data_IF_893377359065
#
_entry.id   IF_893377359065
#
_cell.length_a   1.000
_cell.length_b   1.000
_cell.length_c   1.000
_cell.angle_alpha   90.00
_cell.angle_beta   90.00
_cell.angle_gamma   90.00
#
_symmetry.space_group_name_H-M   'P 1'
#
loop_
_entity.id
_entity.type
_entity.pdbx_description
1 polymer ?
#
# COMPACT_ATOMS: atom_id res chain seq x y z
N UNK A 1 24.50 -8.86 -5.90
CA UNK A 1 22.97 -8.87 -5.80
C UNK A 1 21.99 -8.54 -6.98
N UNK A 2 21.35 -9.32 -7.30
CA UNK A 2 20.78 -9.39 -8.64
C UNK A 2 19.99 -7.58 -8.61
N UNK A 3 19.79 -6.61 -9.80
CA UNK A 3 19.46 -5.46 -9.07
C UNK A 3 17.92 -5.88 -9.96
N UNK A 4 17.44 -6.34 -10.07
CA UNK A 4 16.23 -6.62 -10.42
C UNK A 4 15.56 -6.59 -8.84
N UNK A 5 15.53 -7.78 -7.60
CA UNK A 5 15.45 -8.02 -6.67
C UNK A 5 15.16 -6.64 -5.40
N UNK A 6 17.16 -5.78 -6.06
CA UNK A 6 16.69 -4.77 -5.40
C UNK A 6 15.77 -3.77 -5.77
N UNK A 7 15.07 -3.44 -6.93
CA UNK A 7 14.58 -2.73 -8.01
C UNK A 7 12.91 -2.64 -6.85
N UNK A 8 12.72 -3.95 -7.51
CA UNK A 8 11.06 -4.73 -6.87
C UNK A 8 11.00 -4.25 -5.39
N UNK A 9 12.31 -4.65 -3.88
CA UNK A 9 11.66 -4.65 -3.31
C UNK A 9 11.83 -3.41 -2.15
N UNK A 10 12.26 -2.35 -3.26
CA UNK A 10 12.61 -1.05 -2.68
C UNK A 10 11.08 -0.05 -3.32
N UNK A 11 10.47 -1.02 -3.94
CA UNK A 11 8.94 -0.18 -5.00
C UNK A 11 7.92 -0.90 -4.31
N UNK A 12 8.04 -2.10 -3.63
CA UNK A 12 6.83 -2.76 -2.74
C UNK A 12 7.08 -1.90 -1.33
N UNK A 13 8.46 -1.63 -0.89
CA UNK A 13 8.46 -0.97 0.54
C UNK A 13 8.54 0.68 0.47
N UNK A 14 8.70 1.28 -0.77
CA UNK A 14 8.53 2.71 -0.70
C UNK A 14 6.58 2.75 -0.65
N UNK A 15 5.89 1.85 -1.47
CA UNK A 15 4.18 1.24 -1.92
C UNK A 15 3.79 1.16 -0.35
N UNK A 16 4.31 0.43 0.32
CA UNK A 16 4.14 0.25 1.67
C UNK A 16 4.12 0.96 2.93
N UNK A 17 5.08 2.42 2.95
CA UNK A 17 4.87 3.39 3.43
C UNK A 17 4.04 4.76 2.65
N UNK A 18 3.81 3.96 1.42
CA UNK A 18 2.78 5.21 0.58
C UNK A 18 1.68 5.11 1.55
N UNK A 19 1.34 3.86 1.58
CA UNK A 19 -0.04 3.24 2.58
C UNK A 19 -0.28 3.87 3.67
N UNK A 20 0.85 3.46 4.15
CA UNK A 20 0.71 3.68 6.22
C UNK A 20 0.70 5.52 6.12
N UNK A 21 1.23 6.54 5.17
CA UNK A 21 1.25 7.97 5.71
C UNK A 21 -0.20 8.34 4.62
N UNK A 22 -0.38 7.04 4.21
CA UNK A 22 -2.01 7.48 3.96
C UNK A 22 -2.98 7.30 4.99
N UNK A 23 -2.60 6.51 5.80
CA UNK A 23 -3.57 5.65 7.11
C UNK A 23 -3.59 6.87 8.02
N UNK A 24 -1.86 7.61 8.06
CA UNK A 24 -1.70 8.43 9.38
C UNK A 24 -2.15 9.63 8.58
N UNK A 25 -2.27 10.48 7.64
CA UNK A 25 -3.17 11.38 7.33
C UNK A 25 -4.74 11.38 7.36
N UNK A 26 -5.21 10.13 7.69
CA UNK A 26 -6.59 9.88 7.93
C UNK A 26 -6.65 10.56 9.12
N UNK A 27 -5.79 10.74 10.37
CA UNK A 27 -6.01 11.14 11.58
C UNK A 27 -5.92 12.69 11.69
N UNK A 28 -5.17 12.94 10.56
CA UNK A 28 -5.53 14.27 10.54
C UNK A 28 -5.76 15.61 9.23
N UNK A 29 -6.87 15.29 9.26
CA UNK A 29 -7.98 15.84 8.24
C UNK A 29 -7.19 16.84 6.73
N UNK A 30 -6.51 18.10 7.97
CA UNK A 30 -5.77 18.89 7.09
C UNK A 30 -4.62 18.32 5.80
N UNK A 31 -4.15 17.24 6.75
CA UNK A 31 -2.81 16.86 5.62
C UNK A 31 -3.23 16.45 4.42
N UNK A 32 -4.78 15.51 4.23
CA UNK A 32 -5.16 15.26 3.29
C UNK A 32 -5.15 16.29 1.93
N UNK A 33 -6.14 17.41 2.48
CA UNK A 33 -6.16 18.75 1.49
C UNK A 33 -4.92 19.39 0.87
N UNK A 34 -3.87 18.98 1.61
CA UNK A 34 -2.45 19.17 0.90
C UNK A 34 -2.22 18.83 -0.36
N UNK A 35 -1.49 19.46 -1.60
CA UNK A 35 -0.77 18.80 -2.67
C UNK A 35 -0.41 17.40 -2.40
N UNK A 36 0.66 17.38 -1.32
CA UNK A 36 1.07 16.31 -1.18
C UNK A 36 0.08 15.03 -0.36
N UNK A 37 -0.95 15.46 0.19
CA UNK A 37 -1.87 14.96 0.30
C UNK A 37 -2.24 13.53 -0.31
N UNK A 38 -3.41 14.92 -1.61
CA UNK A 38 -3.54 14.48 -3.15
C UNK A 38 -3.04 13.53 -3.94
N UNK A 39 -1.66 14.15 -3.85
CA UNK A 39 -1.06 13.28 -5.02
C UNK A 39 -1.00 11.82 -4.34
N UNK A 40 -0.76 10.86 -2.80
CA UNK A 40 -0.64 10.27 -2.38
C UNK A 40 -1.64 9.41 -2.38
N UNK A 41 -2.95 10.18 -1.86
CA UNK A 41 -4.32 9.43 -2.09
C UNK A 41 -4.50 8.84 -3.75
N UNK A 42 -4.21 9.69 -4.86
CA UNK A 42 -4.17 9.22 -5.94
C UNK A 42 -3.46 8.07 -6.81
N UNK A 43 -2.33 8.01 -6.14
CA UNK A 43 -1.27 7.06 -5.61
C UNK A 43 -1.69 5.60 -5.12
N UNK A 44 -2.42 5.88 -4.20
CA UNK A 44 -2.95 4.65 -3.35
C UNK A 44 -4.14 4.20 -3.52
N UNK A 45 -4.96 5.19 -4.15
CA UNK A 45 -6.68 4.85 -4.14
C UNK A 45 -6.94 3.38 -5.38
N UNK A 46 -6.03 3.64 -6.40
CA UNK A 46 -6.59 2.36 -6.93
C UNK A 46 -6.53 1.19 -6.76
N UNK A 47 -5.65 0.98 -5.98
CA UNK A 47 -4.93 -0.22 -4.88
C UNK A 47 -6.01 -0.43 -3.63
N UNK A 48 -6.20 0.66 -2.97
CA UNK A 48 -7.04 0.43 -2.02
C UNK A 48 -8.84 0.23 -2.27
N UNK A 49 -8.80 0.65 -3.28
CA UNK A 49 -10.25 0.49 -3.59
C UNK A 49 -11.53 -0.64 -3.99
N UNK A 50 -10.23 -1.73 -4.11
CA UNK A 50 -11.07 -2.94 -4.33
C UNK A 50 -10.93 -3.42 -2.53
N UNK A 51 -10.09 -3.08 -2.01
CA UNK A 51 -10.16 -3.75 -0.51
C UNK A 51 -11.76 -3.28 0.26
N UNK A 52 -11.87 -1.86 0.23
CA UNK A 52 -12.92 -0.90 0.40
C UNK A 52 -14.26 -1.47 0.15
N UNK A 53 -14.17 -1.90 -1.07
CA UNK A 53 -15.24 -2.44 -1.56
C UNK A 53 -15.59 -3.97 -0.78
N UNK A 54 -14.69 -4.96 -0.56
CA UNK A 54 -14.90 -6.29 0.29
C UNK A 54 -14.90 -5.99 1.44
N UNK A 55 -14.34 -4.93 2.09
CA UNK A 55 -14.03 -4.66 3.78
C UNK A 55 -14.83 -3.77 4.15
N UNK A 56 -16.03 -3.66 4.51
CA UNK A 56 -16.70 -2.22 5.01
C UNK A 56 -16.14 -1.64 6.56
N UNK A 57 -16.37 0.00 6.85
CA UNK A 57 -15.62 0.50 7.19
C UNK A 57 -16.57 -0.64 8.59
N UNK A 58 -15.38 0.11 9.55
CA UNK A 58 -15.83 -0.47 11.21
C UNK A 58 -16.17 0.63 12.09
N UNK A 59 -17.68 1.22 12.05
CA UNK A 59 -17.61 2.29 12.71
C UNK A 59 -16.88 4.02 11.17
N UNK A 60 -16.09 4.34 12.40
CA UNK A 60 -15.44 5.86 11.46
C UNK A 60 -13.77 5.27 10.80
N UNK A 61 -13.70 4.31 11.48
CA UNK A 61 -12.10 3.19 10.97
C UNK A 61 -12.37 2.37 10.05
N UNK A 62 -11.42 2.85 8.56
CA UNK A 62 -10.91 2.16 7.48
C UNK A 62 -10.25 1.31 8.13
N UNK A 63 -10.64 0.64 8.27
CA UNK A 63 -9.44 -1.41 8.18
C UNK A 63 -8.50 -1.96 7.25
N UNK A 64 -9.69 -1.45 5.20
CA UNK A 64 -9.03 -1.88 4.82
C UNK A 64 -7.59 -1.78 4.09
N UNK A 65 -7.22 -0.78 4.92
CA UNK A 65 -5.25 -0.22 4.57
C UNK A 65 -4.85 -1.33 5.14
N UNK A 66 -5.17 -1.83 6.65
CA UNK A 66 -4.44 -3.07 7.19
C UNK A 66 -4.59 -4.37 6.29
N UNK A 67 -5.76 -4.65 5.82
CA UNK A 67 -5.57 -6.18 5.09
C UNK A 67 -5.35 -5.45 3.36
N UNK A 68 -4.91 -4.47 2.92
CA UNK A 68 -4.56 -4.25 1.81
C UNK A 68 -3.22 -4.33 2.14
N UNK A 69 -2.59 -3.71 2.71
CA UNK A 69 -0.87 -3.96 3.68
C UNK A 69 -0.44 -5.33 3.91
N UNK A 70 -1.61 -6.42 4.27
CA UNK A 70 -0.93 -7.91 4.71
C UNK A 70 -1.11 -8.69 2.91
N UNK A 71 -2.26 -7.97 2.40
CA UNK A 71 -2.09 -8.09 0.85
C UNK A 71 -0.84 -8.50 -0.15
N UNK A 72 -0.47 -7.02 0.29
CA UNK A 72 1.06 -5.96 -0.40
C UNK A 72 1.96 -7.47 0.19
N UNK A 73 2.09 -7.22 1.36
CA UNK A 73 3.28 -8.35 1.45
C UNK A 73 3.03 -9.56 1.11
N UNK A 74 1.65 -10.52 1.09
CA UNK A 74 1.72 -11.81 0.15
C UNK A 74 2.28 -11.82 -1.07
N UNK A 75 2.01 -10.91 -1.69
CA UNK A 75 2.50 -10.20 -2.97
C UNK A 75 3.55 -10.09 -3.38
N UNK A 76 4.50 -9.78 -2.49
CA UNK A 76 5.57 -9.82 -2.28
C UNK A 76 6.56 -10.75 -2.14
N UNK A 77 6.32 -11.10 -0.71
CA UNK A 77 6.72 -13.02 -0.96
C UNK A 77 6.55 -13.94 -2.22
N UNK A 78 5.48 -14.07 -2.12
CA UNK A 78 4.96 -14.56 -3.41
C UNK A 78 5.87 -14.19 -5.08
N UNK A 79 5.96 -13.02 -5.04
CA UNK A 79 6.32 -12.56 -6.39
C UNK A 79 8.42 -13.06 -6.13
N UNK A 80 8.69 -12.55 -5.22
CA UNK A 80 10.35 -13.00 -4.64
C UNK A 80 10.40 -14.82 -4.96
N UNK A 81 9.34 -15.53 -4.63
CA UNK A 81 9.52 -16.88 -4.02
C UNK A 81 9.97 -17.19 -5.55
N UNK A 82 8.77 -16.57 -6.38
CA UNK A 82 8.55 -16.93 -7.74
C UNK A 82 9.95 -16.84 -8.62
N UNK A 83 10.65 -15.38 -8.41
CA UNK A 83 11.72 -14.93 -9.00
C UNK A 83 12.67 -15.98 -8.93
N UNK A 84 13.09 -16.03 -7.34
CA UNK A 84 14.15 -17.26 -6.85
C UNK A 84 14.06 -18.42 -7.76
N UNK A 85 13.40 -19.12 -7.83
CA UNK A 85 12.60 -19.92 -8.77
C UNK A 85 13.13 -20.29 -10.28
N UNK A 86 13.21 -19.09 -10.66
CA UNK A 86 13.17 -19.23 -12.03
C UNK A 86 14.57 -18.65 -12.57
N UNK A 87 14.91 -17.81 -11.56
CA UNK A 87 16.62 -17.21 -11.99
C UNK A 87 17.58 -18.12 -10.80
#
# INVERSE_FOLDING_TARGET
MNYLFTILDFAFTVYQYMIIAYILMSWVPQMRDTGIGQLLERLVEPYLAPFRRFIPPLGFIDISPIVALIALHFARYGLFSILFKIM
#
